data_IF_136939393551
#
_entry.id   IF_136939393551
#
_cell.length_a   1.000
_cell.length_b   1.000
_cell.length_c   1.000
_cell.angle_alpha   90.00
_cell.angle_beta   90.00
_cell.angle_gamma   90.00
#
_symmetry.space_group_name_H-M   'P 1'
#
loop_
_entity.id
_entity.type
_entity.pdbx_description
1 polymer ?
#
# COMPACT_ATOMS: atom_id res chain seq x y z
N UNK A 1 9.99 -13.40 17.07
CA UNK A 1 10.54 -12.84 18.93
C UNK A 1 10.32 -11.49 18.67
N UNK A 2 10.71 -10.84 19.92
CA UNK A 2 10.50 -9.28 20.34
C UNK A 2 11.84 -9.32 21.76
N UNK A 3 12.43 -8.29 20.97
CA UNK A 3 13.41 -7.77 22.21
C UNK A 3 12.84 -6.53 23.20
N UNK A 4 12.18 -6.04 22.54
CA UNK A 4 11.51 -4.72 23.76
C UNK A 4 10.43 -5.19 24.71
N UNK A 5 9.83 -4.52 26.03
CA UNK A 5 9.12 -5.00 27.05
C UNK A 5 7.71 -4.65 26.30
N UNK A 6 8.02 -2.96 25.54
CA UNK A 6 6.72 -2.56 25.01
C UNK A 6 5.98 -2.58 23.77
N UNK A 7 6.69 -3.88 23.02
CA UNK A 7 5.99 -4.20 21.80
C UNK A 7 5.70 -5.57 22.64
N UNK A 8 4.03 -5.70 22.17
CA UNK A 8 3.52 -7.13 22.19
C UNK A 8 3.58 -8.05 21.31
N UNK A 9 3.55 -9.34 21.85
CA UNK A 9 3.43 -10.57 20.82
C UNK A 9 2.19 -11.28 20.77
N UNK A 10 0.95 -10.53 21.24
CA UNK A 10 -0.35 -11.02 21.64
C UNK A 10 -1.05 -10.59 19.63
N UNK A 11 -1.13 -11.91 19.58
CA UNK A 11 -2.01 -11.39 17.92
C UNK A 11 -3.47 -10.77 18.29
N UNK A 12 -3.73 -10.78 19.55
CA UNK A 12 -5.20 -10.45 19.49
C UNK A 12 -4.90 -8.41 19.76
N UNK A 13 -3.55 -8.19 20.40
CA UNK A 13 -3.46 -7.07 20.36
C UNK A 13 -2.81 -6.21 19.57
N UNK A 14 -1.93 -6.70 18.82
CA UNK A 14 -1.57 -6.61 17.20
C UNK A 14 -2.61 -6.40 16.12
N UNK A 15 -3.45 -7.51 16.75
CA UNK A 15 -4.58 -6.83 15.54
C UNK A 15 -5.51 -5.29 15.89
N UNK A 16 -6.23 -5.66 16.78
CA UNK A 16 -6.59 -4.55 17.80
C UNK A 16 -6.05 -3.17 17.24
N UNK A 17 -4.36 -2.77 17.58
CA UNK A 17 -3.41 -1.99 17.10
C UNK A 17 -3.77 -2.15 15.50
N UNK A 18 -4.02 -2.46 14.42
CA UNK A 18 -3.80 -2.66 13.45
C UNK A 18 -5.18 -1.76 12.92
N UNK A 19 -6.40 -2.48 13.31
CA UNK A 19 -7.38 -1.82 13.15
C UNK A 19 -8.06 -0.82 13.41
N UNK A 20 -7.31 -0.80 14.51
CA UNK A 20 -7.69 0.59 15.37
C UNK A 20 -7.02 1.92 15.37
N UNK A 21 -6.28 1.43 14.61
CA UNK A 21 -4.84 3.06 14.23
C UNK A 21 -5.75 3.82 13.88
N UNK A 22 -5.53 5.09 14.24
CA UNK A 22 -5.76 7.04 13.92
C UNK A 22 -5.47 6.47 11.95
N UNK A 23 -5.69 7.90 11.27
CA UNK A 23 -5.90 8.07 10.46
C UNK A 23 -4.07 8.38 9.89
N UNK A 24 -3.46 9.18 11.21
CA UNK A 24 -2.10 9.27 11.21
C UNK A 24 -1.06 8.45 11.11
N UNK A 25 -1.52 7.20 11.75
CA UNK A 25 -0.68 6.13 12.35
C UNK A 25 -1.19 5.48 10.67
N UNK A 26 -2.08 5.17 10.26
CA UNK A 26 -2.52 4.66 8.96
C UNK A 26 -1.50 4.95 8.48
N UNK A 27 -1.46 5.92 7.86
CA UNK A 27 -0.24 6.47 6.54
C UNK A 27 0.73 5.81 6.82
N UNK A 28 1.17 5.85 8.15
CA UNK A 28 2.69 5.39 8.43
C UNK A 28 2.50 4.02 7.82
N UNK A 29 1.35 3.02 8.53
CA UNK A 29 1.01 1.59 7.89
C UNK A 29 1.28 1.71 6.43
N UNK A 30 0.74 2.31 5.68
CA UNK A 30 0.15 2.29 4.28
C UNK A 30 1.24 2.68 3.66
N UNK A 31 2.57 2.60 3.85
CA UNK A 31 4.04 2.52 3.04
C UNK A 31 4.60 1.58 2.13
N UNK A 32 5.21 2.12 1.01
CA UNK A 32 4.92 1.29 -0.08
C UNK A 32 7.18 1.30 -0.37
N UNK A 33 7.31 -0.40 -0.26
CA UNK A 33 8.90 0.15 -0.88
C UNK A 33 9.46 1.12 -2.05
N UNK A 34 10.15 1.51 -2.29
CA UNK A 34 10.85 2.52 -3.47
C UNK A 34 11.63 1.50 -4.35
N UNK A 35 11.25 1.89 -5.99
CA UNK A 35 11.85 0.79 -6.62
C UNK A 35 13.47 0.96 -6.50
N UNK A 36 14.81 0.35 -7.22
CA UNK A 36 15.54 0.21 -6.84
C UNK A 36 16.39 1.63 -7.19
N UNK A 37 16.25 2.56 -8.16
CA UNK A 37 16.41 3.82 -8.61
C UNK A 37 16.10 4.66 -8.04
N UNK A 38 14.91 5.14 -7.17
CA UNK A 38 14.42 5.74 -5.96
C UNK A 38 15.51 5.32 -4.26
N UNK A 39 15.50 4.51 -4.13
CA UNK A 39 15.94 4.07 -3.09
C UNK A 39 17.60 4.60 -3.25
N UNK A 40 18.24 4.45 -4.47
CA UNK A 40 19.74 4.85 -4.44
C UNK A 40 19.59 6.58 -4.16
N UNK A 41 18.69 7.07 -5.22
CA UNK A 41 17.96 8.37 -5.39
C UNK A 41 18.23 9.00 -4.02
N UNK A 42 17.41 8.54 -2.89
CA UNK A 42 16.67 9.16 -2.08
C UNK A 42 17.51 8.52 -0.67
N UNK A 43 18.07 6.99 -0.66
CA UNK A 43 18.83 6.68 0.58
C UNK A 43 17.89 6.60 1.69
N UNK A 44 16.21 6.12 0.91
CA UNK A 44 15.54 5.48 1.81
C UNK A 44 14.73 4.15 1.29
N UNK A 45 14.52 3.28 2.27
CA UNK A 45 14.07 1.88 1.80
C UNK A 45 12.35 2.03 1.18
N UNK A 46 11.19 2.96 1.98
CA UNK A 46 10.11 2.69 1.73
C UNK A 46 9.53 4.19 2.15
N UNK A 47 8.51 4.53 1.77
CA UNK A 47 7.69 5.81 2.19
C UNK A 47 6.00 5.67 2.18
N UNK A 48 5.85 6.69 3.33
CA UNK A 48 4.22 6.15 2.92
C UNK A 48 3.11 6.89 1.59
N UNK A 49 2.57 6.04 1.25
CA UNK A 49 2.28 6.01 -0.32
C UNK A 49 1.28 7.15 -0.17
N UNK A 50 1.39 8.02 -1.16
CA UNK A 50 0.64 9.33 -2.13
C UNK A 50 -0.41 9.32 -2.73
N UNK A 51 -1.23 9.50 -3.04
CA UNK A 51 -1.99 10.26 -4.55
C UNK A 51 -1.31 10.91 -5.70
N UNK A 52 -1.55 10.45 -6.19
CA UNK A 52 -0.46 11.06 -7.70
C UNK A 52 0.71 10.25 -7.74
N UNK A 53 1.52 9.18 -6.87
CA UNK A 53 2.30 8.66 -7.00
C UNK A 53 2.27 7.08 -8.30
N UNK A 54 3.04 7.26 -9.12
CA UNK A 54 3.43 6.21 -10.00
C UNK A 54 3.93 4.88 -9.54
N UNK A 55 3.02 3.89 -9.20
CA UNK A 55 3.46 2.73 -8.72
C UNK A 55 3.04 1.08 -9.60
N UNK A 56 4.02 0.44 -9.24
CA UNK A 56 3.89 -1.10 -10.18
C UNK A 56 3.85 -1.77 -9.12
N UNK A 57 2.50 -2.57 -9.51
CA UNK A 57 2.00 -3.90 -8.54
C UNK A 57 3.38 -5.06 -8.60
N UNK A 58 3.47 -5.58 -8.15
CA UNK A 58 5.10 -6.49 -7.72
C UNK A 58 4.27 -7.87 -7.23
N UNK A 59 3.21 -7.69 -6.34
CA UNK A 59 2.89 -9.16 -5.62
C UNK A 59 1.40 -9.44 -6.17
N UNK A 60 1.04 -10.53 -6.42
CA UNK A 60 -0.26 -10.98 -7.01
C UNK A 60 -0.05 -11.87 -8.20
N UNK A 61 -1.72 -12.76 -8.20
CA UNK A 61 -1.80 -13.23 -9.26
C UNK A 61 -1.93 -12.68 -10.61
N UNK A 62 -3.66 -11.94 -10.03
CA UNK A 62 -3.90 -11.23 -11.19
C UNK A 62 -3.65 -9.92 -11.93
N UNK A 63 -2.78 -8.88 -10.79
CA UNK A 63 -2.23 -8.08 -11.30
C UNK A 63 -1.31 -7.46 -11.13
N UNK A 64 -0.35 -8.20 -11.43
CA UNK A 64 0.79 -8.59 -11.29
C UNK A 64 2.15 -7.21 -12.60
N UNK A 65 2.72 -6.90 -12.16
CA UNK A 65 3.73 -6.34 -13.41
C UNK A 65 2.83 -4.72 -13.64
N UNK A 66 1.57 -4.53 -13.80
CA UNK A 66 0.59 -3.64 -13.91
C UNK A 66 1.38 -2.26 -13.11
N UNK A 67 1.59 -1.24 -14.11
CA UNK A 67 1.39 0.18 -13.38
C UNK A 67 0.50 1.44 -13.56
N UNK A 68 0.84 2.23 -13.02
CA UNK A 68 -0.41 3.39 -13.07
C UNK A 68 0.30 4.26 -11.94
N UNK A 69 -0.77 5.12 -12.13
CA UNK A 69 -0.94 6.39 -11.09
C UNK A 69 -2.00 6.11 -9.62
N UNK A 70 -1.13 6.20 -7.90
CA UNK A 70 -2.57 6.06 -7.22
C UNK A 70 -3.50 7.23 -7.32
N UNK A 71 -4.69 6.94 -7.95
CA UNK A 71 -5.80 7.57 -8.00
C UNK A 71 -6.61 8.21 -6.24
N UNK A 72 -6.26 6.88 -5.31
CA UNK A 72 -6.97 7.28 -4.33
C UNK A 72 -6.36 6.32 -3.03
N UNK A 73 -6.22 7.22 -2.23
CA UNK A 73 -5.81 6.43 -0.87
C UNK A 73 -6.42 5.78 0.32
N UNK A 74 -7.32 4.70 0.36
CA UNK A 74 -8.17 4.38 1.62
C UNK A 74 -7.98 3.73 2.58
N UNK A 75 -7.19 4.84 3.63
CA UNK A 75 -6.74 4.35 4.68
C UNK A 75 -8.05 3.74 6.04
N UNK A 76 -9.11 3.93 5.62
CA UNK A 76 -10.29 3.21 6.26
C UNK A 76 -9.93 1.68 6.14
N UNK A 77 -9.45 1.40 5.03
CA UNK A 77 -10.00 -0.03 4.16
C UNK A 77 -8.23 -0.31 4.11
N UNK A 78 -7.15 0.32 4.25
CA UNK A 78 -5.86 -0.37 4.09
C UNK A 78 -5.68 -0.52 2.71
N UNK A 79 -6.41 -0.04 1.58
CA UNK A 79 -5.31 -0.39 0.54
C UNK A 79 -5.57 1.05 -0.34
N UNK A 80 -5.24 1.12 -1.66
CA UNK A 80 -5.52 2.20 -2.85
C UNK A 80 -5.24 1.30 -4.04
N UNK A 81 -6.20 2.63 -4.75
CA UNK A 81 -6.86 2.61 -6.54
C UNK A 81 -5.65 2.81 -7.21
N UNK A 82 -5.43 2.22 -8.38
CA UNK A 82 -4.53 2.35 -8.92
C UNK A 82 -4.94 2.62 -10.55
N UNK A 83 -4.30 3.58 -11.30
CA UNK A 83 -5.45 3.95 -12.30
C UNK A 83 -5.28 2.34 -13.28
N UNK A 84 -6.32 2.11 -14.26
CA UNK A 84 -5.94 0.96 -14.96
C UNK A 84 -6.52 -0.77 -14.43
N UNK A 85 -6.06 -0.49 -12.85
CA UNK A 85 -6.46 -1.82 -12.08
C UNK A 85 -7.71 -1.59 -11.58
N UNK A 86 -8.50 -2.77 -12.77
CA UNK A 86 -9.70 -2.46 -11.75
C UNK A 86 -10.77 -3.83 -12.46
N UNK A 87 -11.92 -4.19 -12.29
CA UNK A 87 -12.52 -5.41 -12.20
C UNK A 87 -13.93 -4.84 -13.09
N UNK A 88 -14.42 -6.18 -14.39
CA UNK A 88 -15.73 -5.67 -14.42
C UNK A 88 -16.75 -6.99 -13.96
N UNK A 89 -17.51 -5.85 -13.27
CA UNK A 89 -18.35 -6.72 -12.37
C UNK A 89 -19.92 -7.67 -13.89
N UNK A 90 -20.25 -8.83 -13.48
CA UNK A 90 -21.49 -9.14 -14.44
C UNK A 90 -22.38 -8.29 -14.78
N UNK A 91 -23.00 -7.13 -14.11
CA UNK A 91 -23.40 -5.96 -14.43
C UNK A 91 -22.86 -5.34 -16.28
N UNK A 92 -21.51 -5.43 -16.21
CA UNK A 92 -20.90 -4.74 -16.69
C UNK A 92 -20.16 -3.41 -16.24
N UNK A 93 -20.68 -3.02 -15.29
CA UNK A 93 -19.68 -1.77 -14.34
C UNK A 93 -18.34 -2.09 -13.92
N UNK A 94 -17.34 -1.16 -14.29
CA UNK A 94 -15.61 -1.35 -13.91
C UNK A 94 -16.30 -0.83 -12.46
N UNK A 95 -15.13 -1.50 -11.87
CA UNK A 95 -15.02 -0.92 -10.17
C UNK A 95 -13.51 -1.02 -10.01
N UNK A 96 -13.19 -0.17 -9.03
CA UNK A 96 -11.73 0.02 -8.90
C UNK A 96 -11.57 -1.58 -8.15
N UNK A 97 -10.12 -1.82 -7.67
CA UNK A 97 -9.53 -3.00 -7.11
C UNK A 97 -8.56 -2.50 -6.26
N UNK A 98 -8.92 -2.80 -4.91
CA UNK A 98 -8.20 -1.81 -3.78
C UNK A 98 -6.92 -3.23 -3.45
N UNK A 99 -5.94 -2.86 -3.19
CA UNK A 99 -4.47 -3.13 -3.88
C UNK A 99 -3.86 -2.56 -2.22
N UNK A 100 -3.27 -3.67 -1.67
CA UNK A 100 -2.35 -3.37 -0.42
C UNK A 100 -1.29 -2.82 -0.92
N UNK A 101 -0.51 -1.42 -0.17
CA UNK A 101 0.71 -0.18 -0.44
C UNK A 101 1.79 -1.61 -0.36
N UNK A 102 1.96 -2.51 0.55
CA UNK A 102 3.06 -3.82 0.74
C UNK A 102 3.14 -4.32 -0.73
N UNK A 103 2.28 -4.75 -1.38
CA UNK A 103 2.48 -5.00 -2.79
C UNK A 103 2.42 -4.36 -4.13
N UNK A 104 2.95 -3.28 -3.45
CA UNK A 104 3.68 -2.47 -5.09
C UNK A 104 5.03 -1.73 -4.62
N UNK A 105 5.63 -0.92 -5.75
CA UNK A 105 6.58 -0.59 -5.48
C UNK A 105 6.20 1.02 -5.99
N UNK A 106 7.04 1.90 -5.22
CA UNK A 106 7.23 3.29 -5.85
C UNK A 106 7.87 3.88 -7.07
N UNK A 107 7.54 3.84 -8.16
CA UNK A 107 8.36 4.18 -9.15
C UNK A 107 8.77 5.51 -9.52
N UNK A 108 8.30 6.26 -9.67
CA UNK A 108 7.90 7.83 -9.12
C UNK A 108 6.78 8.86 -8.26
N UNK A 109 7.98 9.30 -7.80
CA UNK A 109 7.21 10.08 -6.62
C UNK A 109 6.65 11.35 -7.49
N UNK A 110 5.31 11.89 -6.68
CA UNK A 110 4.65 13.35 -6.96
C UNK A 110 5.64 14.19 -7.26
#
# INVERSE_FOLDING_TARGET
MKFKSTVSSSRRKSRKAHFGASSTERRIRMSAPLSAELRQKYNVRSMPIRKDDEVQVVRGFKYKNQEGKVISVYRRKYCIHIERVTLEKKNGAIVQVGIHPSNVQITKLK
#
